data_IF_467460430883
#
_entry.id   IF_467460430883
#
_cell.length_a   1.000
_cell.length_b   1.000
_cell.length_c   1.000
_cell.angle_alpha   90.00
_cell.angle_beta   90.00
_cell.angle_gamma   90.00
#
_symmetry.space_group_name_H-M   'P 1'
#
loop_
_entity.id
_entity.type
_entity.pdbx_description
1 polymer ?
#
# COMPACT_ATOMS: atom_id res chain seq x y z
N UNK A 1 -12.88 19.16 8.60
CA UNK A 1 -12.31 18.35 7.41
C UNK A 1 -11.08 17.81 8.10
N UNK A 2 -10.70 16.67 7.98
CA UNK A 2 -9.79 16.03 9.05
C UNK A 2 -8.61 15.67 7.42
N UNK A 3 -6.87 16.28 7.79
CA UNK A 3 -5.89 15.91 6.83
C UNK A 3 -5.78 14.52 6.59
N UNK A 4 -5.91 14.02 4.95
CA UNK A 4 -6.15 12.88 4.67
C UNK A 4 -4.47 12.31 4.67
N UNK A 5 -3.35 13.29 4.48
CA UNK A 5 -1.69 13.21 4.91
C UNK A 5 -1.32 13.99 6.05
N UNK A 6 -0.48 13.41 6.92
CA UNK A 6 -0.06 14.04 7.91
C UNK A 6 1.35 14.21 7.93
N UNK A 7 2.30 15.08 8.15
CA UNK A 7 3.61 14.94 8.02
C UNK A 7 4.89 15.48 9.21
N UNK A 8 5.47 14.58 9.05
CA UNK A 8 6.22 15.29 10.67
C UNK A 8 7.79 14.71 10.59
N UNK A 9 8.42 15.85 10.69
CA UNK A 9 9.77 15.75 10.28
C UNK A 9 11.40 16.00 11.54
N UNK A 10 11.56 15.33 11.76
CA UNK A 10 12.77 15.24 12.87
C UNK A 10 14.31 14.04 12.58
N UNK A 11 15.68 15.23 13.01
CA UNK A 11 16.36 14.91 12.62
C UNK A 11 17.45 14.12 11.59
N UNK A 12 16.46 14.46 10.17
CA UNK A 12 16.78 14.87 8.36
C UNK A 12 15.68 13.32 8.71
N UNK A 13 14.96 13.07 9.20
CA UNK A 13 13.61 12.41 8.94
C UNK A 13 12.75 12.52 8.63
N UNK A 14 11.93 12.75 7.54
CA UNK A 14 10.00 12.93 7.31
C UNK A 14 9.00 11.50 6.83
N UNK A 15 8.87 11.56 8.23
CA UNK A 15 6.95 10.59 8.38
C UNK A 15 5.87 11.12 7.77
N UNK A 16 5.50 10.73 6.52
CA UNK A 16 4.40 10.76 5.38
C UNK A 16 3.07 10.05 6.45
N UNK A 17 2.25 10.25 6.86
CA UNK A 17 1.43 9.43 7.33
C UNK A 17 -0.25 9.70 6.36
N UNK A 18 -0.83 8.07 5.92
CA UNK A 18 -1.61 8.00 5.28
C UNK A 18 -2.80 8.36 6.17
N UNK A 19 -4.00 9.12 6.65
CA UNK A 19 -4.45 9.53 8.01
C UNK A 19 -5.89 9.81 6.99
N UNK A 20 -6.35 8.14 6.75
CA UNK A 20 -8.08 7.68 6.70
C UNK A 20 -8.03 6.62 7.03
N UNK A 21 -8.05 6.20 7.83
CA UNK A 21 -8.58 4.83 8.77
C UNK A 21 -9.83 3.94 8.74
N UNK A 22 -10.61 4.95 8.13
CA UNK A 22 -11.80 4.69 8.30
C UNK A 22 -12.18 4.18 6.66
N UNK A 23 -10.91 4.41 5.65
CA UNK A 23 -10.78 3.99 4.23
C UNK A 23 -9.97 3.08 4.39
N UNK A 24 -9.32 2.22 5.25
CA UNK A 24 -8.67 1.62 5.63
C UNK A 24 -6.81 2.17 4.56
N UNK A 25 -6.74 3.72 4.02
CA UNK A 25 -5.97 4.52 4.36
C UNK A 25 -5.83 4.40 2.81
N UNK A 26 -7.41 3.86 1.81
CA UNK A 26 -7.57 4.22 0.08
C UNK A 26 -6.93 5.25 0.18
N UNK A 27 -6.34 5.83 -1.19
CA UNK A 27 -5.84 6.66 -1.98
C UNK A 27 -6.91 7.49 -2.97
N UNK A 28 -7.59 8.56 -2.48
CA UNK A 28 -8.52 9.11 -3.79
C UNK A 28 -7.28 10.11 -4.48
N UNK A 29 -8.01 10.26 -5.28
CA UNK A 29 -7.27 11.97 -5.84
C UNK A 29 -6.42 12.78 -5.33
N UNK A 30 -7.71 13.37 -4.46
CA UNK A 30 -6.94 14.75 -3.68
C UNK A 30 -5.25 13.92 -2.63
N UNK A 31 -5.94 12.85 -2.01
CA UNK A 31 -5.07 12.27 -1.02
C UNK A 31 -3.56 12.24 -1.97
N UNK A 32 -4.12 11.71 -2.99
CA UNK A 32 -2.68 11.67 -3.86
C UNK A 32 -1.93 12.68 -4.52
N UNK A 33 -2.67 14.09 -4.90
CA UNK A 33 -2.45 15.40 -4.56
C UNK A 33 -1.55 15.77 -3.49
N UNK A 34 -2.17 15.58 -2.06
CA UNK A 34 -1.19 15.97 -0.76
C UNK A 34 -0.05 14.96 -0.80
N UNK A 35 -0.47 13.72 -0.81
CA UNK A 35 0.53 12.60 -0.64
C UNK A 35 2.25 13.24 -2.02
N UNK A 36 1.66 13.66 -3.01
CA UNK A 36 2.89 13.79 -3.86
C UNK A 36 3.67 15.42 -3.72
N UNK A 37 2.93 15.95 -3.11
CA UNK A 37 3.51 17.80 -2.23
C UNK A 37 4.20 17.29 -1.54
N UNK A 38 3.92 16.34 -0.62
CA UNK A 38 4.71 15.92 0.48
C UNK A 38 5.85 15.31 -0.13
N UNK A 39 6.24 14.98 -0.76
CA UNK A 39 7.10 14.04 -1.03
C UNK A 39 7.76 14.84 -2.36
N UNK A 40 7.35 16.11 -2.79
CA UNK A 40 8.14 17.01 -3.30
C UNK A 40 9.16 18.23 -2.44
N UNK A 41 8.12 18.57 -0.71
CA UNK A 41 8.36 19.38 -0.41
C UNK A 41 9.47 18.33 0.72
N UNK A 42 9.82 16.26 0.72
CA UNK A 42 11.13 16.61 1.17
C UNK A 42 11.92 16.20 0.17
N UNK A 43 12.01 16.21 -0.90
CA UNK A 43 12.87 16.12 -1.86
C UNK A 43 13.66 17.54 -2.17
N UNK A 44 13.03 18.83 -2.06
CA UNK A 44 13.04 19.84 -1.79
C UNK A 44 14.13 20.53 -0.70
N UNK A 45 13.93 19.70 0.27
CA UNK A 45 14.74 19.72 1.51
C UNK A 45 16.02 19.32 2.21
N UNK A 46 17.40 19.60 1.37
CA UNK A 46 18.87 19.04 1.45
C UNK A 46 18.90 18.51 2.97
N UNK A 47 17.83 18.83 3.99
CA UNK A 47 18.59 18.74 5.65
C UNK A 47 17.56 17.07 5.76
N UNK A 48 16.71 16.93 5.00
CA UNK A 48 16.01 15.92 5.11
C UNK A 48 16.77 14.31 4.33
N UNK A 49 16.91 13.58 5.00
CA UNK A 49 17.84 12.15 3.95
C UNK A 49 17.19 11.09 3.88
N UNK A 50 16.00 10.96 4.98
CA UNK A 50 15.35 9.92 5.21
C UNK A 50 13.67 10.12 4.83
N UNK A 51 12.96 9.57 3.73
CA UNK A 51 11.67 9.79 4.05
C UNK A 51 10.69 8.27 4.35
N UNK A 52 9.96 8.13 5.23
CA UNK A 52 9.40 7.14 5.49
C UNK A 52 7.80 7.19 5.10
N UNK A 53 6.93 6.83 4.46
CA UNK A 53 5.63 6.38 4.07
C UNK A 53 5.11 5.56 5.48
N UNK A 54 3.69 5.57 5.65
CA UNK A 54 2.88 4.33 6.72
C UNK A 54 1.83 5.25 6.59
N UNK A 55 0.63 4.54 7.15
CA UNK A 55 -0.49 4.93 7.30
C UNK A 55 -0.99 4.86 9.08
N UNK A 56 -1.83 5.47 9.21
CA UNK A 56 -2.86 5.63 10.00
C UNK A 56 -3.43 4.52 10.65
N UNK A 57 -3.55 4.04 12.22
CA UNK A 57 -4.68 2.80 12.65
C UNK A 57 -3.71 1.70 12.48
N UNK A 58 -2.61 1.48 12.37
CA UNK A 58 -2.30 -0.05 11.91
C UNK A 58 -1.85 -0.95 10.94
N UNK A 59 -2.31 -0.27 9.66
CA UNK A 59 -2.81 -0.37 8.35
C UNK A 59 -1.78 0.73 7.47
N UNK A 60 -0.85 -0.13 6.55
CA UNK A 60 -0.37 0.74 5.71
C UNK A 60 -0.84 1.56 4.57
N UNK A 61 -1.77 0.71 3.65
CA UNK A 61 -2.69 1.20 2.98
C UNK A 61 -3.53 0.14 1.99
N UNK A 62 -4.83 0.04 1.61
CA UNK A 62 -5.49 -1.09 1.07
C UNK A 62 -4.96 -0.79 -0.58
N UNK A 63 -4.61 0.28 -1.28
CA UNK A 63 -4.29 0.09 -2.42
C UNK A 63 -5.26 1.40 -3.19
N UNK A 64 -5.47 1.48 -4.49
CA UNK A 64 -6.10 2.68 -5.04
C UNK A 64 -7.59 2.87 -4.87
N UNK A 65 -8.23 3.72 -3.98
CA UNK A 65 -9.30 4.26 -3.90
C UNK A 65 -10.31 3.97 -5.27
N UNK A 66 -10.46 2.35 -5.53
CA UNK A 66 -11.47 2.08 -7.04
C UNK A 66 -12.94 2.28 -7.15
N UNK A 67 -13.74 3.06 -5.71
CA UNK A 67 -14.75 3.90 -5.46
C UNK A 67 -14.09 5.31 -6.55
N UNK A 68 -13.14 6.00 -5.94
CA UNK A 68 -12.87 6.97 -6.43
C UNK A 68 -12.75 7.05 -7.73
N UNK A 69 -11.56 5.87 -8.68
CA UNK A 69 -11.26 5.50 -9.92
C UNK A 69 -12.76 5.72 -10.84
N UNK A 70 -13.69 4.66 -10.28
CA UNK A 70 -15.27 4.55 -10.91
C UNK A 70 -15.68 5.77 -10.99
N UNK A 71 -15.54 6.43 -9.91
CA UNK A 71 -16.19 8.10 -10.05
C UNK A 71 -15.09 8.93 -11.31
N UNK A 72 -14.01 8.69 -11.40
CA UNK A 72 -13.57 9.51 -12.51
C UNK A 72 -13.24 9.40 -13.60
N UNK A 73 -14.06 8.54 -14.16
CA UNK A 73 -14.64 7.69 -15.69
C UNK A 73 -13.18 7.39 -16.53
N UNK A 74 -12.38 7.14 -15.40
CA UNK A 74 -10.55 7.17 -16.47
C UNK A 74 -10.40 5.43 -16.24
N UNK A 75 -11.13 4.42 -16.12
CA UNK A 75 -11.14 2.60 -15.87
C UNK A 75 -10.42 2.86 -17.00
N UNK A 76 -9.13 3.08 -17.71
CA UNK A 76 -8.46 2.34 -18.58
C UNK A 76 -7.56 1.20 -17.67
N UNK A 77 -8.28 0.07 -17.11
CA UNK A 77 -7.81 -1.24 -16.97
C UNK A 77 -7.21 -1.28 -18.60
N UNK A 78 -5.54 -1.85 -18.37
CA UNK A 78 -4.65 -1.83 -19.31
C UNK A 78 -5.43 -3.31 -20.21
N UNK A 79 -5.88 -3.70 -21.39
CA UNK A 79 -6.19 -4.82 -22.18
C UNK A 79 -5.43 -5.69 -21.93
N UNK A 80 -6.14 -6.51 -20.92
CA UNK A 80 -5.56 -7.89 -20.47
C UNK A 80 -5.07 -7.92 -18.83
N UNK A 81 -4.84 -6.52 -18.30
CA UNK A 81 -4.13 -6.88 -17.13
C UNK A 81 -3.12 -6.94 -16.89
N UNK A 82 -2.19 -6.27 -18.32
CA UNK A 82 -0.77 -6.20 -17.72
C UNK A 82 -0.31 -5.09 -17.49
N UNK A 83 0.37 -4.88 -15.95
CA UNK A 83 0.54 -3.72 -15.48
C UNK A 83 2.41 -3.76 -16.21
N UNK A 84 2.72 -3.01 -16.51
CA UNK A 84 4.43 -2.98 -16.65
C UNK A 84 4.85 -3.85 -15.67
N UNK A 85 5.32 -5.23 -15.92
CA UNK A 85 6.05 -5.83 -14.59
C UNK A 85 7.03 -4.72 -13.80
N UNK A 86 6.69 -4.80 -12.54
CA UNK A 86 7.53 -3.74 -11.99
C UNK A 86 8.92 -4.93 -11.19
N UNK A 87 9.98 -4.16 -10.85
CA UNK A 87 11.03 -4.82 -10.45
C UNK A 87 11.03 -5.93 -9.51
N UNK A 88 9.65 -5.37 -8.70
CA UNK A 88 9.39 -6.06 -7.32
C UNK A 88 8.40 -7.16 -7.17
N UNK A 89 7.60 -7.39 -8.91
CA UNK A 89 6.90 -8.43 -8.40
C UNK A 89 7.67 -9.49 -8.28
N UNK A 90 6.96 -10.26 -6.69
CA UNK A 90 7.25 -11.72 -6.45
C UNK A 90 7.17 -12.46 -7.52
N UNK A 91 8.09 -13.45 -7.94
CA UNK A 91 7.64 -14.54 -9.16
C UNK A 91 6.66 -15.15 -8.54
N UNK A 92 5.22 -15.59 -8.78
CA UNK A 92 4.76 -16.74 -8.54
C UNK A 92 5.28 -18.14 -8.70
N UNK A 93 5.98 -18.56 -7.87
CA UNK A 93 6.21 -19.87 -7.13
C UNK A 93 5.48 -20.78 -7.48
N UNK A 94 5.17 -21.23 -8.41
CA UNK A 94 4.36 -22.07 -8.76
C UNK A 94 4.96 -23.44 -7.95
N UNK A 95 4.61 -23.59 -6.42
CA UNK A 95 4.73 -24.60 -5.79
C UNK A 95 3.71 -26.26 -6.42
N UNK A 96 4.58 -26.50 -7.34
CA UNK A 96 3.74 -27.51 -7.97
C UNK A 96 4.17 -29.21 -6.92
N UNK A 97 5.01 -28.89 -5.49
CA UNK A 97 5.39 -29.68 -4.78
C UNK A 97 3.62 -30.69 -4.10
N UNK A 98 3.74 -31.78 -3.78
CA UNK A 98 2.09 -32.46 -3.48
C UNK A 98 2.58 -31.95 -1.68
N UNK A 99 1.72 -31.17 -1.17
CA UNK A 99 0.96 -31.16 0.49
C UNK A 99 0.98 -32.70 0.73
N UNK A 100 1.96 -33.28 1.29
CA UNK A 100 1.83 -34.58 2.33
C UNK A 100 1.46 -34.59 3.16
N UNK A 101 0.04 -34.41 3.21
CA UNK A 101 -0.95 -34.30 5.00
C UNK A 101 -0.71 -35.84 5.22
N UNK A 102 0.36 -35.54 6.57
CA UNK A 102 0.46 -36.56 7.47
C UNK A 102 -0.79 -36.35 8.19
N UNK A 103 -1.69 -37.27 8.03
CA UNK A 103 -3.02 -37.88 8.52
C UNK A 103 -2.34 -38.55 10.21
N UNK A 104 -2.05 -37.78 10.88
CA UNK A 104 -2.13 -38.07 12.35
C UNK A 104 -2.97 -39.76 12.73
N UNK A 105 -2.45 -40.63 13.04
CA UNK A 105 -3.73 -41.72 12.94
C UNK A 105 -4.02 -41.41 14.73
N UNK A 106 -5.29 -42.01 14.75
CA UNK A 106 -6.32 -41.71 15.82
C UNK A 106 -6.48 -43.34 15.86
N UNK A 107 -5.93 -43.64 16.79
CA UNK A 107 -6.08 -45.13 17.25
C UNK A 107 -7.04 -45.14 18.12
N UNK A 108 -7.96 -45.52 17.95
CA UNK A 108 -8.90 -45.74 19.33
C UNK A 108 -8.75 -47.28 19.27
N UNK A 109 -8.64 -47.52 20.70
CA UNK A 109 -8.76 -48.82 21.77
C UNK A 109 -10.47 -49.32 22.09
N UNK A 110 -10.84 -50.06 21.71
CA UNK A 110 -11.98 -50.44 22.23
C UNK A 110 -12.53 -51.64 20.78
#
# INVERSE_FOLDING_TARGET
MAQSILTTTQGGITTITINRPHRRNAVDPPTAKALYNAILAFDADPAQKICILTGAGGTFCAGADLHAVAAAGTGSSPPNGSYPATPFETPHRSDSRPRRRRRAGARAAG
#
